data_IF_675440172036
#
_entry.id   IF_675440172036
#
_cell.length_a   1.000
_cell.length_b   1.000
_cell.length_c   1.000
_cell.angle_alpha   90.00
_cell.angle_beta   90.00
_cell.angle_gamma   90.00
#
_symmetry.space_group_name_H-M   'P 1'
#
loop_
_entity.id
_entity.type
_entity.pdbx_description
1 polymer ?
#
# COMPACT_ATOMS: atom_id res chain seq x y z
N UNK A 1 7.78 -10.29 1.56
CA UNK A 1 6.88 -10.21 -0.17
C UNK A 1 5.84 -8.99 1.07
N UNK A 2 6.02 -7.53 -0.05
CA UNK A 2 4.82 -6.46 0.54
C UNK A 2 3.72 -6.31 -0.55
N UNK A 3 3.10 -6.31 -0.35
CA UNK A 3 1.50 -5.72 -1.37
C UNK A 3 0.79 -4.86 -1.04
N UNK A 4 0.80 -3.72 -1.52
CA UNK A 4 -0.56 -2.26 -1.18
C UNK A 4 -1.48 -2.55 -2.55
N UNK A 5 -2.42 -1.60 -1.93
CA UNK A 5 -3.36 -1.14 -2.73
C UNK A 5 -3.52 0.79 -2.78
N UNK A 6 -3.74 1.38 -3.69
CA UNK A 6 -3.70 2.58 -3.64
C UNK A 6 -5.04 3.19 -3.68
N UNK A 7 -5.32 4.12 -2.67
CA UNK A 7 -7.20 4.36 -2.26
C UNK A 7 -7.12 6.11 -2.57
N UNK A 8 -7.59 6.70 -3.71
CA UNK A 8 -7.91 7.98 -3.60
C UNK A 8 -8.21 8.60 -2.14
N UNK A 9 -7.37 9.77 -1.70
CA UNK A 9 -7.65 10.62 -1.16
C UNK A 9 -8.82 11.01 -0.58
N UNK A 10 -9.71 11.70 -1.36
CA UNK A 10 -10.80 12.10 -1.82
C UNK A 10 -11.99 10.74 -0.81
N UNK A 11 -12.58 11.23 0.13
CA UNK A 11 -13.46 10.22 0.74
C UNK A 11 -13.13 9.09 1.20
N UNK A 12 -11.25 9.19 1.63
CA UNK A 12 -10.52 8.15 1.96
C UNK A 12 -10.63 8.24 4.06
N UNK A 13 -11.13 7.50 4.40
CA UNK A 13 -11.40 7.45 6.10
C UNK A 13 -11.06 6.24 6.44
N UNK A 14 -10.20 6.19 7.80
CA UNK A 14 -9.25 5.23 8.20
C UNK A 14 -10.90 4.51 9.38
N UNK A 15 -11.45 3.59 9.28
CA UNK A 15 -12.71 2.93 9.67
C UNK A 15 -12.69 1.61 10.49
N UNK A 16 -11.78 1.10 10.49
CA UNK A 16 -11.27 0.45 11.72
C UNK A 16 -11.10 0.48 13.09
N UNK A 17 -10.98 -0.06 13.61
CA UNK A 17 -11.35 -0.51 14.98
C UNK A 17 -10.03 0.29 15.69
N UNK A 18 -9.13 0.12 15.28
CA UNK A 18 -7.64 0.67 15.47
C UNK A 18 -7.49 2.46 14.96
N UNK A 19 -8.22 2.73 13.88
CA UNK A 19 -8.54 4.31 13.83
C UNK A 19 -7.04 4.50 12.80
N UNK A 20 -6.69 5.81 12.81
CA UNK A 20 -5.67 6.14 11.89
C UNK A 20 -3.77 6.16 12.73
N UNK A 21 -3.35 5.12 11.63
CA UNK A 21 -2.13 4.47 12.15
C UNK A 21 -1.47 5.30 13.19
N UNK A 22 -0.25 5.33 13.52
CA UNK A 22 0.93 6.32 13.91
C UNK A 22 1.81 6.23 13.09
N UNK A 23 2.09 7.48 12.52
CA UNK A 23 3.21 7.82 11.34
C UNK A 23 4.61 7.66 11.68
N UNK A 24 5.65 7.16 10.66
CA UNK A 24 6.85 8.16 10.94
C UNK A 24 7.54 7.89 9.72
N UNK A 25 8.18 9.28 9.72
CA UNK A 25 8.76 9.66 8.38
C UNK A 25 10.20 8.74 8.03
N UNK A 26 9.68 7.69 7.15
CA UNK A 26 11.06 6.90 6.97
C UNK A 26 11.42 7.63 5.70
N UNK A 27 11.27 8.67 5.07
CA UNK A 27 12.31 9.80 4.34
C UNK A 27 11.37 11.27 4.60
N UNK A 28 12.17 12.13 5.21
CA UNK A 28 11.78 13.60 5.96
C UNK A 28 11.23 14.33 4.85
N UNK A 29 10.28 14.92 4.34
CA UNK A 29 8.81 15.50 3.91
C UNK A 29 8.88 14.44 2.31
N UNK A 30 9.28 13.15 1.85
CA UNK A 30 9.36 12.60 0.92
C UNK A 30 7.84 11.48 1.29
N UNK A 31 8.70 10.52 2.45
CA UNK A 31 7.50 9.51 2.77
C UNK A 31 7.48 8.89 4.01
N UNK A 32 6.44 9.05 4.24
CA UNK A 32 5.87 8.39 5.80
C UNK A 32 5.02 7.08 5.74
N UNK A 33 5.20 6.28 6.78
CA UNK A 33 4.91 5.11 6.85
C UNK A 33 3.84 5.35 8.74
N UNK A 34 2.69 4.18 8.29
CA UNK A 34 1.31 4.13 9.38
C UNK A 34 2.38 2.94 9.83
N UNK A 35 2.05 2.75 11.25
CA UNK A 35 1.69 1.48 11.59
C UNK A 35 1.32 1.35 12.81
N UNK A 36 0.15 -0.17 13.31
CA UNK A 36 -0.52 0.30 14.24
C UNK A 36 0.21 0.54 15.88
N UNK A 37 -0.15 1.20 16.24
CA UNK A 37 0.00 1.72 17.81
C UNK A 37 0.14 0.09 18.63
N UNK A 38 -0.34 -0.72 18.30
CA UNK A 38 -0.78 -1.68 19.55
C UNK A 38 0.38 -2.61 19.20
N UNK A 39 0.17 -3.13 18.08
CA UNK A 39 1.01 -4.71 17.23
C UNK A 39 2.46 -4.01 16.70
N UNK A 40 2.36 -2.59 16.01
CA UNK A 40 3.59 -2.34 15.20
C UNK A 40 3.09 -2.83 13.45
N UNK A 41 2.41 -3.57 13.34
CA UNK A 41 1.64 -4.18 12.12
C UNK A 41 1.79 -2.54 11.32
N UNK A 42 2.75 -2.75 9.68
CA UNK A 42 3.09 -2.15 9.15
C UNK A 42 1.47 -1.61 8.14
N UNK A 43 0.53 -0.86 8.22
CA UNK A 43 -0.51 -0.76 7.48
C UNK A 43 -0.61 0.18 6.19
N UNK A 44 0.06 1.11 6.42
CA UNK A 44 0.05 2.53 4.91
C UNK A 44 1.30 2.69 4.81
N UNK A 45 1.31 3.37 3.96
CA UNK A 45 2.74 4.40 3.81
C UNK A 45 1.88 5.40 2.67
N UNK A 46 2.18 6.97 2.56
CA UNK A 46 1.73 7.79 2.17
C UNK A 46 2.93 8.77 1.64
N UNK A 47 3.37 9.40 0.60
CA UNK A 47 4.26 10.34 -0.35
C UNK A 47 3.43 11.22 -0.41
N UNK A 48 4.12 12.02 -0.10
CA UNK A 48 4.23 13.63 0.79
C UNK A 48 3.61 14.38 -0.71
N UNK A 49 2.39 14.88 -1.01
CA UNK A 49 2.46 15.30 -2.29
C UNK A 49 1.63 14.53 -3.13
N UNK A 50 0.93 13.24 -2.87
CA UNK A 50 0.06 12.37 -3.73
C UNK A 50 -1.66 12.52 -3.42
N UNK A 51 -2.36 12.17 -3.70
CA UNK A 51 -3.22 12.34 -4.51
C UNK A 51 -4.16 10.72 -3.86
N UNK A 52 -3.11 9.97 -3.53
CA UNK A 52 -3.46 8.42 -3.41
C UNK A 52 -2.74 8.45 -1.69
N UNK A 53 -3.86 6.97 -1.01
CA UNK A 53 -3.06 6.52 0.07
C UNK A 53 -2.92 5.16 0.21
N UNK A 54 -1.35 4.45 -0.06
CA UNK A 54 -1.34 3.14 0.43
C UNK A 54 -1.70 2.59 1.18
N UNK A 55 -2.43 1.68 1.19
CA UNK A 55 -2.39 0.64 2.30
C UNK A 55 -2.49 -0.77 1.98
N UNK A 56 -1.56 -1.46 3.13
CA UNK A 56 -0.90 -2.59 2.42
C UNK A 56 -2.29 -3.80 2.55
N UNK A 57 -2.50 -4.71 1.75
CA UNK A 57 -3.08 -5.67 1.87
C UNK A 57 -3.96 -6.20 2.86
N UNK A 58 -2.86 -7.34 3.38
CA UNK A 58 -2.53 -8.01 4.69
C UNK A 58 -3.93 -7.13 6.05
N UNK A 59 -3.76 -5.54 5.67
CA UNK A 59 -4.51 -4.78 6.66
C UNK A 59 -6.18 -4.12 5.90
N UNK A 60 -6.14 -5.52 5.29
CA UNK A 60 -7.45 -4.97 5.09
C UNK A 60 -8.33 -6.57 5.28
N UNK A 61 -9.60 -6.43 5.61
CA UNK A 61 -10.56 -7.33 6.07
C UNK A 61 -10.99 -8.50 4.87
N UNK A 62 -11.00 -7.99 3.56
CA UNK A 62 -11.19 -8.49 2.46
C UNK A 62 -10.23 -8.74 1.29
N UNK A 63 -9.01 -9.08 1.67
CA UNK A 63 -7.31 -8.84 1.26
C UNK A 63 -7.34 -9.88 -0.35
N UNK A 64 -8.73 -10.33 -0.38
CA UNK A 64 -9.00 -11.77 -1.77
C UNK A 64 -9.91 -10.94 -3.00
N UNK A 65 -10.03 -10.00 -2.16
CA UNK A 65 -11.48 -9.66 -3.24
C UNK A 65 -10.93 -9.45 -4.86
N UNK A 66 -11.88 -9.73 -5.72
CA UNK A 66 -11.82 -9.50 -7.17
C UNK A 66 -11.69 -8.30 -7.93
N UNK A 67 -11.53 -7.34 -6.77
CA UNK A 67 -10.97 -6.00 -7.79
C UNK A 67 -9.29 -5.63 -6.69
N UNK A 68 -8.56 -6.57 -6.04
CA UNK A 68 -7.06 -6.23 -5.62
C UNK A 68 -6.33 -7.39 -6.00
N UNK A 69 -7.18 -6.93 -7.53
CA UNK A 69 -6.05 -8.61 -8.48
C UNK A 69 -4.29 -7.40 -9.07
N UNK A 70 -3.37 -7.92 -8.08
CA UNK A 70 -2.03 -7.01 -8.62
C UNK A 70 -1.89 -7.04 -9.98
N UNK A 71 -1.89 -5.38 -10.38
CA UNK A 71 -1.32 -5.33 -11.91
C UNK A 71 -0.34 -4.52 -11.84
N UNK A 72 0.94 -5.01 -10.59
CA UNK A 72 2.67 -4.78 -11.04
C UNK A 72 3.16 -5.11 -10.29
N UNK A 73 4.78 -5.80 -10.28
CA UNK A 73 5.36 -5.88 -9.26
C UNK A 73 6.79 -4.84 -9.41
N UNK A 74 7.41 -4.48 -8.16
CA UNK A 74 8.95 -3.81 -8.46
C UNK A 74 9.50 -4.73 -8.33
N UNK A 75 11.04 -4.77 -8.47
CA UNK A 75 12.22 -5.56 -7.71
C UNK A 75 12.43 -7.04 -8.55
N UNK A 76 11.68 -6.61 -9.99
CA UNK A 76 12.01 -8.06 -10.84
C UNK A 76 12.68 -8.92 -10.68
N UNK A 77 13.59 -8.20 -10.82
CA UNK A 77 14.95 -8.92 -11.44
C UNK A 77 15.80 -9.43 -10.20
N UNK A 78 15.54 -9.33 -8.97
CA UNK A 78 15.90 -9.94 -8.01
C UNK A 78 14.77 -10.51 -7.09
N UNK A 79 13.96 -10.66 -7.62
CA UNK A 79 12.48 -11.83 -6.90
C UNK A 79 13.20 -12.98 -6.80
N UNK A 80 12.29 -13.73 -5.99
CA UNK A 80 12.56 -15.14 -5.94
C UNK A 80 12.35 -16.23 -6.79
N UNK A 81 12.85 -16.76 -7.19
CA UNK A 81 12.45 -17.58 -8.53
C UNK A 81 11.86 -18.68 -8.47
N UNK A 82 10.98 -18.85 -7.54
CA UNK A 82 10.22 -19.93 -7.20
C UNK A 82 8.86 -18.85 -6.95
N UNK A 83 8.53 -17.61 -7.24
CA UNK A 83 7.44 -16.64 -6.97
C UNK A 83 7.43 -16.45 -8.54
N UNK A 84 6.42 -16.78 -9.58
CA UNK A 84 5.13 -16.16 -10.69
C UNK A 84 5.28 -14.74 -10.66
N UNK A 85 6.20 -14.14 -11.58
CA UNK A 85 6.27 -12.88 -11.80
C UNK A 85 4.60 -12.13 -11.82
N UNK A 86 3.57 -11.33 -10.90
CA UNK A 86 3.15 -10.58 -11.73
C UNK A 86 3.39 -9.31 -12.83
N UNK A 87 2.43 -9.56 -14.11
CA UNK A 87 2.48 -9.02 -15.17
C UNK A 87 2.33 -7.73 -15.25
N UNK A 88 2.70 -6.48 -15.45
CA UNK A 88 2.47 -5.18 -15.50
C UNK A 88 1.30 -4.71 -16.11
N UNK A 89 0.15 -4.70 -15.76
CA UNK A 89 -0.84 -4.38 -16.44
C UNK A 89 -1.59 -2.53 -16.08
N UNK A 90 -0.56 -1.96 -15.27
CA UNK A 90 -1.03 -0.57 -14.52
C UNK A 90 -1.22 0.40 -15.69
N UNK A 91 -2.61 0.90 -15.76
CA UNK A 91 -2.87 1.83 -16.96
C UNK A 91 -1.69 3.42 -16.66
N UNK A 92 -1.15 3.85 -17.62
CA UNK A 92 -0.19 4.64 -17.76
C UNK A 92 -1.03 5.95 -17.83
N UNK A 93 -1.88 6.50 -16.27
CA UNK A 93 -2.19 7.88 -16.41
C UNK A 93 -1.70 9.13 -17.13
N UNK A 94 -2.20 9.32 -17.85
CA UNK A 94 -1.46 10.24 -18.91
C UNK A 94 -1.85 11.52 -18.51
N UNK A 95 -1.42 11.99 -17.07
CA UNK A 95 -2.27 13.26 -16.61
C UNK A 95 -1.13 14.59 -16.99
#
# INVERSE_FOLDING_TARGET
MMSWVAFPLDGFAWTGEGGEPKWYDTFPGQTRRGFCPDCGSHIAAFDYGDVRMGVNLPALDHPDGDDLVPVNQSFRDTAVSWLPQVPDTQRTTTG
#
